data_IF_026458468551
#
_entry.id   IF_026458468551
#
_cell.length_a   1.000
_cell.length_b   1.000
_cell.length_c   1.000
_cell.angle_alpha   90.00
_cell.angle_beta   90.00
_cell.angle_gamma   90.00
#
_symmetry.space_group_name_H-M   'P 1'
#
loop_
_entity.id
_entity.type
_entity.pdbx_description
1 polymer ?
#
# COMPACT_ATOMS: atom_id res chain seq x y z
N UNK A 1 -7.45 -5.51 -3.62
CA UNK A 1 -5.89 -5.31 -2.98
C UNK A 1 -5.33 -5.23 -4.23
N UNK A 2 -4.69 -4.34 -3.90
CA UNK A 2 -3.32 -4.27 -4.85
C UNK A 2 -1.76 -4.54 -4.79
N UNK A 3 -1.17 -5.44 -5.92
CA UNK A 3 0.05 -6.33 -5.33
C UNK A 3 0.82 -5.58 -6.63
N UNK A 4 2.60 -5.40 -5.98
CA UNK A 4 3.23 -5.15 -7.11
C UNK A 4 4.85 -5.73 -6.69
N UNK A 5 5.27 -6.01 -7.60
CA UNK A 5 7.03 -7.00 -7.47
C UNK A 5 7.63 -6.43 -8.07
N UNK A 6 9.15 -6.86 -8.04
CA UNK A 6 9.95 -6.80 -8.66
C UNK A 6 10.64 -5.00 -8.44
N UNK A 7 10.39 -3.83 -9.34
CA UNK A 7 11.19 -2.82 -9.20
C UNK A 7 10.62 -2.02 -9.19
N UNK A 8 10.21 -0.98 -8.61
CA UNK A 8 9.32 0.29 -9.33
C UNK A 8 10.48 1.56 -8.69
N UNK A 9 10.62 1.98 -9.70
CA UNK A 9 11.93 3.31 -10.28
C UNK A 9 10.99 4.29 -11.19
N UNK A 10 12.13 5.00 -11.19
CA UNK A 10 11.12 6.24 -12.19
C UNK A 10 10.99 5.56 -13.28
N UNK A 11 10.87 5.22 -14.12
CA UNK A 11 10.63 4.08 -15.47
C UNK A 11 9.13 3.73 -15.15
N UNK A 12 8.79 3.10 -13.85
CA UNK A 12 7.65 2.18 -14.07
C UNK A 12 6.69 2.93 -12.86
N UNK A 13 7.28 4.07 -12.30
CA UNK A 13 6.60 4.55 -11.07
C UNK A 13 4.85 5.51 -11.46
N UNK A 14 5.39 5.85 -12.51
CA UNK A 14 3.80 6.77 -12.87
C UNK A 14 2.87 5.73 -14.01
N UNK A 15 2.96 4.06 -14.64
CA UNK A 15 2.67 2.94 -14.51
C UNK A 15 2.29 2.34 -13.20
N UNK A 16 2.46 2.53 -12.21
CA UNK A 16 2.45 1.90 -10.71
C UNK A 16 0.84 3.02 -10.02
N UNK A 17 1.15 3.96 -10.14
CA UNK A 17 0.43 5.38 -10.06
C UNK A 17 -0.77 5.33 -10.31
N UNK A 18 -0.37 5.12 -11.96
CA UNK A 18 -1.74 5.15 -12.06
C UNK A 18 -3.08 3.52 -12.50
N UNK A 19 -1.87 2.65 -12.03
CA UNK A 19 -2.62 1.07 -11.94
C UNK A 19 -3.61 1.70 -10.06
N UNK A 20 -2.55 1.89 -9.64
CA UNK A 20 -2.98 1.99 -8.24
C UNK A 20 -4.04 3.22 -8.11
N UNK A 21 -4.51 3.83 -8.85
CA UNK A 21 -5.15 5.38 -8.66
C UNK A 21 -6.79 4.58 -9.13
N UNK A 22 -6.39 3.16 -10.16
CA UNK A 22 -7.68 2.69 -10.76
C UNK A 22 -8.23 2.18 -9.90
N UNK A 23 -7.71 1.14 -8.78
CA UNK A 23 -8.85 0.29 -7.89
C UNK A 23 -8.96 1.32 -7.14
N UNK A 24 -9.15 2.84 -7.08
CA UNK A 24 -9.48 3.49 -5.60
C UNK A 24 -10.95 3.54 -6.39
N UNK A 25 -11.43 3.12 -7.78
CA UNK A 25 -13.14 3.96 -8.05
C UNK A 25 -14.05 2.91 -7.08
N UNK A 26 -14.98 3.19 -6.64
CA UNK A 26 -15.60 2.57 -5.40
C UNK A 26 -15.44 1.93 -4.54
N UNK A 27 -14.74 1.71 -4.01
CA UNK A 27 -13.51 1.28 -3.06
C UNK A 27 -13.81 1.83 -1.50
N UNK A 28 -13.52 1.19 -0.33
CA UNK A 28 -13.26 1.80 0.86
C UNK A 28 -12.53 1.57 1.57
N UNK A 29 -11.70 0.47 1.08
CA UNK A 29 -10.66 -0.05 1.60
C UNK A 29 -9.62 -0.26 0.76
N UNK A 30 -8.57 -0.24 0.89
CA UNK A 30 -7.42 -0.92 0.01
C UNK A 30 -6.15 -1.34 0.82
N UNK A 31 -5.47 -2.35 0.46
CA UNK A 31 -4.73 -3.31 0.73
C UNK A 31 -3.42 -3.28 -0.40
N UNK A 32 -2.34 -2.23 -0.24
CA UNK A 32 -1.30 -2.42 -1.09
C UNK A 32 0.22 -3.55 -0.94
N UNK A 33 -0.06 -4.24 -1.06
CA UNK A 33 0.88 -5.09 -0.76
C UNK A 33 2.36 -5.30 -1.83
N UNK A 34 3.38 -4.52 -1.33
CA UNK A 34 4.73 -4.37 -1.72
C UNK A 34 5.67 -5.34 -0.69
N UNK A 35 5.33 -5.97 -0.59
CA UNK A 35 6.18 -7.18 0.25
C UNK A 35 7.19 -7.94 -1.31
N UNK A 36 6.99 -7.89 -1.99
CA UNK A 36 7.59 -8.54 -3.27
C UNK A 36 8.53 -7.70 -4.20
N UNK A 37 8.52 -6.11 -3.33
CA UNK A 37 9.04 -5.28 -4.00
C UNK A 37 10.71 -5.67 -3.86
N UNK A 38 11.46 -5.41 -4.87
CA UNK A 38 13.04 -5.77 -4.80
C UNK A 38 13.94 -4.63 -4.26
N UNK A 39 13.31 -3.69 -5.57
CA UNK A 39 14.03 -2.41 -5.19
C UNK A 39 12.64 -1.17 -5.47
N UNK A 40 12.86 0.13 -4.60
CA UNK A 40 11.70 0.79 -4.25
C UNK A 40 12.48 2.28 -4.38
N UNK A 41 12.04 2.95 -5.62
CA UNK A 41 13.22 4.14 -5.79
C UNK A 41 12.31 5.55 -5.06
N UNK A 42 12.50 6.66 -5.10
CA UNK A 42 12.06 7.72 -4.69
C UNK A 42 10.79 8.25 -5.09
N UNK A 43 10.69 7.62 -6.76
CA UNK A 43 9.84 7.90 -7.70
C UNK A 43 8.44 6.91 -7.04
N UNK A 44 9.06 5.61 -6.38
CA UNK A 44 8.29 4.90 -5.90
C UNK A 44 7.60 5.52 -4.55
N UNK A 45 8.02 6.34 -3.71
CA UNK A 45 7.29 6.89 -2.74
C UNK A 45 6.27 7.73 -3.42
N UNK A 46 7.04 8.64 -4.16
CA UNK A 46 6.01 9.82 -4.63
C UNK A 46 5.03 9.44 -4.99
N UNK A 47 4.96 8.04 -5.76
CA UNK A 47 3.63 7.46 -6.13
C UNK A 47 2.73 6.61 -4.94
N UNK A 48 3.07 6.44 -3.78
CA UNK A 48 2.70 6.35 -2.48
C UNK A 48 1.76 7.51 -2.19
N UNK A 49 2.71 9.10 -1.97
CA UNK A 49 2.01 10.36 -1.51
C UNK A 49 0.58 10.38 -2.33
N UNK A 50 0.63 10.19 -3.59
CA UNK A 50 -0.31 11.01 -4.45
C UNK A 50 -1.55 9.60 -4.25
N UNK A 51 -1.53 8.24 -3.86
CA UNK A 51 -1.64 7.53 -3.52
C UNK A 51 -2.85 7.62 -2.42
N UNK A 52 -1.75 8.82 -1.03
CA UNK A 52 -2.42 8.65 0.25
C UNK A 52 -3.25 9.78 0.24
N UNK A 53 -2.96 10.97 -0.87
CA UNK A 53 -3.99 12.01 -1.42
C UNK A 53 -4.91 11.68 -1.72
N UNK A 54 -5.30 10.64 -2.58
CA UNK A 54 -6.12 10.36 -3.32
C UNK A 54 -6.92 9.35 -2.04
N UNK A 55 -6.70 8.37 -1.22
CA UNK A 55 -7.22 7.73 -0.46
C UNK A 55 -7.82 8.87 1.13
N UNK A 56 -6.99 9.40 1.42
CA UNK A 56 -7.44 10.64 1.83
C UNK A 56 -8.68 11.41 1.69
N UNK A 57 -8.43 12.13 0.08
CA UNK A 57 -9.92 12.87 -0.60
C UNK A 57 -11.28 12.11 -0.60
N UNK A 58 -10.80 10.60 -0.65
CA UNK A 58 -12.31 9.74 -0.99
C UNK A 58 -12.67 9.13 0.24
N UNK A 59 -11.65 8.99 1.27
CA UNK A 59 -12.71 8.76 2.63
C UNK A 59 -11.66 7.26 2.50
N UNK A 60 -10.61 6.87 1.84
CA UNK A 60 -10.39 5.13 1.80
C UNK A 60 -9.85 4.86 2.74
N UNK A 61 -9.88 4.01 3.65
CA UNK A 61 -8.85 3.68 4.54
C UNK A 61 -7.83 2.61 3.63
N UNK A 62 -6.34 2.89 4.02
CA UNK A 62 -5.55 2.24 3.44
C UNK A 62 -4.02 1.86 4.21
N UNK A 63 -3.73 0.56 3.91
CA UNK A 63 -2.19 0.18 4.33
C UNK A 63 -1.69 -0.51 3.28
N UNK A 64 -0.27 -0.37 3.96
CA UNK A 64 0.80 -0.61 2.83
C UNK A 64 1.75 -1.94 3.64
N UNK A 65 1.91 -2.86 3.17
CA UNK A 65 3.06 -4.30 3.43
C UNK A 65 3.63 -4.13 3.06
N UNK A 66 4.98 -3.35 3.15
CA UNK A 66 6.08 -3.30 2.71
C UNK A 66 7.18 -3.89 2.93
N UNK A 67 8.10 -4.36 1.64
CA UNK A 67 9.25 -5.07 1.70
C UNK A 67 10.07 -4.58 2.47
N UNK A 68 11.63 -5.25 2.57
CA UNK A 68 12.67 -4.67 3.43
C UNK A 68 12.80 -3.41 2.88
N UNK A 69 13.19 -3.42 1.35
CA UNK A 69 13.45 -2.15 0.33
C UNK A 69 12.52 -0.64 0.49
N UNK A 70 11.32 -1.26 0.96
CA UNK A 70 10.19 -0.23 0.95
C UNK A 70 10.36 0.32 2.25
N UNK A 71 10.51 -0.62 2.98
CA UNK A 71 10.65 -0.15 4.48
C UNK A 71 11.62 0.83 4.61
N UNK A 72 13.04 0.35 4.03
CA UNK A 72 14.32 1.24 4.28
C UNK A 72 14.18 2.63 4.19
N UNK A 73 13.43 2.81 2.31
CA UNK A 73 12.77 3.90 2.01
C UNK A 73 11.86 4.98 2.68
N UNK A 74 11.02 4.30 2.95
CA UNK A 74 10.24 4.88 3.95
C UNK A 74 10.68 5.50 5.13
N UNK A 75 11.47 4.97 6.00
CA UNK A 75 12.10 5.46 6.89
C UNK A 75 12.98 6.73 6.68
N UNK A 76 13.49 6.91 5.76
CA UNK A 76 14.50 8.14 5.15
C UNK A 76 13.22 9.06 4.64
N UNK A 77 12.56 8.83 3.70
CA UNK A 77 11.33 9.70 3.35
C UNK A 77 9.95 10.25 3.79
N UNK A 78 9.88 8.98 5.05
CA UNK A 78 8.51 9.18 5.22
C UNK A 78 8.60 9.26 7.17
N UNK A 79 9.49 10.35 7.67
CA UNK A 79 9.75 9.95 9.21
C UNK A 79 8.29 10.78 9.76
N UNK A 80 7.54 11.19 9.10
CA UNK A 80 6.12 11.27 10.15
C UNK A 80 5.29 10.39 9.52
N UNK A 81 5.58 9.15 9.12
CA UNK A 81 4.55 8.25 9.11
C UNK A 81 3.33 8.14 8.41
N UNK A 82 3.43 9.12 6.91
CA UNK A 82 2.12 9.49 6.38
C UNK A 82 1.56 8.12 5.69
N UNK A 83 2.33 7.53 5.37
CA UNK A 83 2.37 6.38 5.00
C UNK A 83 2.02 4.78 5.80
N UNK A 84 1.07 4.09 5.70
CA UNK A 84 0.27 3.77 7.19
C UNK A 84 1.01 2.15 6.53
N UNK A 85 1.52 1.50 7.49
CA UNK A 85 2.33 0.30 7.31
C UNK A 85 2.03 -0.77 7.90
N UNK A 86 2.08 -2.42 7.51
CA UNK A 86 1.69 -3.40 8.55
C UNK A 86 2.72 -4.62 8.17
N UNK A 87 2.75 -5.17 8.94
CA UNK A 87 3.81 -6.30 8.50
C UNK A 87 3.51 -7.36 7.79
N UNK A 88 1.92 -7.58 7.55
CA UNK A 88 1.31 -8.46 6.83
C UNK A 88 0.21 -8.19 6.31
N UNK A 89 -0.47 -8.96 4.92
CA UNK A 89 -1.45 -8.75 4.57
C UNK A 89 -2.68 -8.97 5.63
N UNK A 90 -2.37 -10.27 6.34
CA UNK A 90 -3.67 -10.52 7.64
C UNK A 90 -3.90 -9.21 7.98
N UNK A 91 -2.89 -9.15 8.69
CA UNK A 91 -2.72 -7.40 9.82
C UNK A 91 -3.67 -6.79 8.95
N UNK A 92 -3.33 -6.49 7.70
CA UNK A 92 -3.83 -5.09 7.13
C UNK A 92 -5.20 -5.33 7.01
N UNK A 93 -5.60 -6.44 6.74
CA UNK A 93 -7.45 -6.81 6.12
C UNK A 93 -7.55 -6.59 7.61
N UNK A 94 -7.35 -7.03 8.77
CA UNK A 94 -7.90 -6.55 9.99
C UNK A 94 -7.90 -5.43 10.65
N UNK A 95 -6.89 -5.11 10.07
CA UNK A 95 -7.07 -3.44 10.80
C UNK A 95 -7.89 -2.64 9.99
N UNK A 96 -8.14 -3.11 8.92
CA UNK A 96 -9.26 -1.88 7.75
C UNK A 96 -10.43 -2.32 7.84
N UNK A 97 -10.69 -3.82 8.34
CA UNK A 97 -11.83 -4.50 8.88
C UNK A 97 -12.43 -3.75 10.05
N UNK A 98 -11.52 -3.29 11.19
CA UNK A 98 -11.62 -2.72 12.43
C UNK A 98 -12.11 -3.97 13.32
N UNK A 99 -11.62 -5.34 13.12
CA UNK A 99 -11.91 -5.99 14.35
C UNK A 99 -10.58 -7.39 14.31
N UNK A 100 -10.57 -8.02 14.78
CA UNK A 100 -9.85 -8.89 15.19
C UNK A 100 -9.06 -9.77 14.28
N UNK A 101 -8.31 -9.86 14.12
CA UNK A 101 -7.51 -10.86 13.21
C UNK A 101 -8.53 -12.28 13.65
N UNK A 102 -9.36 -12.71 13.28
CA UNK A 102 -10.07 -14.05 13.99
C UNK A 102 -10.71 -14.86 12.30
N UNK A 103 -11.29 -15.19 12.34
CA UNK A 103 -11.95 -15.52 11.52
C UNK A 103 -11.90 -15.22 10.49
N UNK A 104 -13.12 -14.24 10.30
CA UNK A 104 -13.59 -13.54 9.04
C UNK A 104 -12.45 -13.74 8.16
N UNK A 105 -11.50 -13.85 8.22
CA UNK A 105 -10.69 -13.23 7.35
C UNK A 105 -10.41 -14.34 6.67
N UNK A 106 -10.60 -15.27 6.96
CA UNK A 106 -9.84 -16.14 6.57
C UNK A 106 -10.79 -15.87 5.61
N UNK A 107 -11.62 -15.55 5.07
CA UNK A 107 -12.27 -15.85 3.86
C UNK A 107 -11.38 -15.11 2.96
N UNK A 108 -10.62 -15.31 2.70
CA UNK A 108 -10.11 -14.85 1.82
C UNK A 108 -10.34 -14.32 0.98
N UNK A 109 -10.22 -14.34 0.16
CA UNK A 109 -10.50 -13.50 -0.19
C UNK A 109 -10.34 -13.67 -1.52
N UNK A 110 -9.61 -14.25 -2.12
CA UNK A 110 -9.54 -13.89 -2.79
C UNK A 110 -9.75 -13.67 -3.36
#
# INVERSE_FOLDING_TARGET
MLAARGEIDAANAGTFTDYALAQCTRIRRLVVDLSAVEFFGIAGFSSLQVLSERCTDDSIAWQTVPSTAVRRLLRICDPTATVPVCDAVDDALCRLAGRRPSLELVTKPR
#
